data_IF_995992980757
#
_entry.id   IF_995992980757
#
_cell.length_a   1.000
_cell.length_b   1.000
_cell.length_c   1.000
_cell.angle_alpha   90.00
_cell.angle_beta   90.00
_cell.angle_gamma   90.00
#
_symmetry.space_group_name_H-M   'P 1'
#
loop_
_entity.id
_entity.type
_entity.pdbx_description
1 polymer ?
#
# COMPACT_ATOMS: atom_id res chain seq x y z
N UNK A 1 -18.33 10.07 -20.99
CA UNK A 1 -18.04 9.03 -19.59
C UNK A 1 -16.48 9.31 -18.51
N UNK A 2 -16.39 10.10 -17.76
CA UNK A 2 -14.75 10.58 -17.31
C UNK A 2 -14.39 9.05 -17.32
N UNK A 3 -13.10 8.76 -17.18
CA UNK A 3 -12.52 7.51 -17.45
C UNK A 3 -12.04 8.11 -15.85
N UNK A 4 -12.96 7.62 -15.06
CA UNK A 4 -12.28 7.70 -13.26
C UNK A 4 -11.74 6.50 -12.82
N UNK A 5 -10.24 6.71 -13.21
CA UNK A 5 -9.12 5.52 -13.12
C UNK A 5 -9.51 5.10 -11.52
N UNK A 6 -10.31 4.20 -11.46
CA UNK A 6 -10.61 3.90 -10.17
C UNK A 6 -9.62 3.94 -8.78
N UNK A 7 -9.34 4.79 -8.15
CA UNK A 7 -8.16 4.12 -7.11
C UNK A 7 -8.52 3.21 -5.96
N UNK A 8 -9.87 3.26 -6.20
CA UNK A 8 -10.48 1.42 -5.20
C UNK A 8 -10.41 0.10 -5.96
N UNK A 9 -9.24 0.22 -7.03
CA UNK A 9 -8.60 -0.71 -7.93
C UNK A 9 -7.09 -0.95 -7.91
N UNK A 10 -6.74 0.52 -7.19
CA UNK A 10 -5.29 0.66 -6.74
C UNK A 10 -4.64 -0.62 -5.97
N UNK A 11 -3.16 -1.63 -6.42
CA UNK A 11 -3.07 -2.66 -5.90
C UNK A 11 -2.00 -1.77 -4.89
N UNK A 12 -1.36 -0.59 -4.40
CA UNK A 12 -1.14 0.21 -3.40
C UNK A 12 -2.00 0.62 -2.27
N UNK A 13 -3.33 0.77 -2.95
CA UNK A 13 -4.48 0.86 -2.00
C UNK A 13 -4.66 -0.03 -0.83
N UNK A 14 -5.24 -1.45 -1.85
CA UNK A 14 -5.09 -2.68 -1.40
C UNK A 14 -4.56 -3.50 -0.19
N UNK A 15 -2.80 -3.08 -0.47
CA UNK A 15 -1.86 -3.08 -0.07
C UNK A 15 -2.16 -2.92 1.15
N UNK A 16 -2.31 -1.32 1.55
CA UNK A 16 -2.14 -0.90 2.47
C UNK A 16 -3.56 -1.20 3.29
N UNK A 17 -4.56 -1.47 3.24
CA UNK A 17 -5.63 -1.79 3.77
C UNK A 17 -5.89 -3.62 3.66
N UNK A 18 -5.15 -4.15 3.39
CA UNK A 18 -4.60 -5.76 3.49
C UNK A 18 -3.56 -5.78 4.95
N UNK A 19 -2.75 -4.86 4.45
CA UNK A 19 -1.74 -4.74 5.76
C UNK A 19 -2.39 -4.27 7.15
N UNK A 20 -3.09 -3.05 7.49
CA UNK A 20 -3.94 -2.95 7.72
C UNK A 20 -5.21 -3.92 8.82
N UNK A 21 -5.63 -4.66 8.06
CA UNK A 21 -6.19 -5.75 8.02
C UNK A 21 -5.70 -6.66 8.98
N UNK A 22 -4.71 -7.32 8.38
CA UNK A 22 -3.82 -8.42 8.88
C UNK A 22 -3.44 -7.97 10.26
N UNK A 23 -2.64 -6.58 10.30
CA UNK A 23 -2.42 -6.21 11.94
C UNK A 23 -3.97 -6.13 13.10
N UNK A 24 -4.79 -5.66 12.64
CA UNK A 24 -5.89 -5.62 13.55
C UNK A 24 -5.97 -7.27 14.00
N UNK A 25 -6.13 -8.44 12.72
CA UNK A 25 -7.01 -9.31 12.82
C UNK A 25 -6.16 -10.44 13.61
N UNK A 26 -4.29 -9.75 13.40
CA UNK A 26 -3.06 -10.69 14.34
C UNK A 26 -3.34 -10.26 15.99
N UNK A 27 -3.69 -8.79 16.24
CA UNK A 27 -4.32 -8.56 17.52
C UNK A 27 -5.26 -9.60 18.11
N UNK A 28 -6.59 -9.72 17.52
CA UNK A 28 -7.74 -10.46 17.84
C UNK A 28 -7.40 -11.79 17.51
N UNK A 29 -6.63 -12.68 17.00
CA UNK A 29 -6.04 -13.78 17.17
C UNK A 29 -5.57 -14.11 18.53
N UNK A 30 -5.00 -13.28 19.02
CA UNK A 30 -3.82 -13.43 20.60
C UNK A 30 -2.69 -13.33 19.22
N UNK A 31 -2.22 -13.02 18.87
CA UNK A 31 -0.78 -13.12 18.02
C UNK A 31 -0.21 -11.87 18.52
N UNK A 32 1.31 -12.14 19.34
CA UNK A 32 1.55 -11.27 19.08
C UNK A 32 2.43 -10.70 18.46
N UNK A 33 2.73 -9.57 17.74
CA UNK A 33 3.74 -9.44 17.26
C UNK A 33 4.85 -8.11 17.58
N UNK A 34 5.89 -8.62 17.96
CA UNK A 34 6.72 -7.53 18.36
C UNK A 34 7.20 -6.56 17.48
N UNK A 35 8.27 -5.56 17.92
CA UNK A 35 8.32 -4.32 17.25
C UNK A 35 8.85 -4.63 15.85
N UNK A 36 9.91 -5.37 15.46
CA UNK A 36 10.84 -5.37 15.01
C UNK A 36 10.19 -6.53 13.84
N UNK A 37 9.25 -7.64 13.84
CA UNK A 37 8.33 -8.27 12.99
C UNK A 37 7.77 -7.41 12.57
N UNK A 38 6.68 -5.96 13.01
CA UNK A 38 5.86 -4.75 12.89
C UNK A 38 6.53 -4.46 11.67
N UNK A 39 7.93 -4.01 11.56
CA UNK A 39 8.76 -3.13 10.97
C UNK A 39 9.07 -3.81 9.77
N UNK A 40 10.10 -5.14 9.91
CA UNK A 40 10.21 -6.35 9.33
C UNK A 40 8.46 -6.03 7.89
N UNK A 41 7.32 -6.11 8.33
CA UNK A 41 6.36 -6.41 7.32
C UNK A 41 5.98 -4.99 6.68
N UNK A 42 5.83 -3.48 7.63
CA UNK A 42 5.34 -2.59 7.12
C UNK A 42 6.07 -1.95 6.13
N UNK A 43 7.89 -1.98 6.78
CA UNK A 43 8.55 -1.22 5.83
C UNK A 43 9.02 -1.45 4.51
N UNK A 44 8.41 -2.70 4.10
CA UNK A 44 8.42 -2.55 2.62
C UNK A 44 7.16 -2.64 2.17
N UNK A 45 6.21 -2.75 2.61
CA UNK A 45 4.66 -2.09 2.24
C UNK A 45 5.11 -0.71 1.55
N UNK A 46 5.50 0.01 2.54
CA UNK A 46 5.97 1.60 3.10
C UNK A 46 6.74 1.91 1.30
N UNK A 47 7.58 1.31 1.19
CA UNK A 47 8.52 1.08 0.31
C UNK A 47 7.41 1.11 -1.06
N UNK A 48 7.16 -0.01 -1.21
CA UNK A 48 6.03 -0.40 -2.47
C UNK A 48 5.53 0.38 -2.72
N UNK A 49 4.79 1.39 -1.55
CA UNK A 49 3.43 2.05 -2.15
C UNK A 49 4.15 3.62 -2.37
N UNK A 50 5.13 3.78 -1.98
CA UNK A 50 6.13 4.83 -2.38
C UNK A 50 6.69 4.98 -3.50
N UNK A 51 7.51 3.78 -4.17
CA UNK A 51 8.42 3.74 -5.28
C UNK A 51 6.83 3.64 -6.29
N UNK A 52 5.86 3.01 -6.12
CA UNK A 52 4.83 2.81 -7.16
C UNK A 52 4.20 3.75 -7.28
N UNK A 53 4.06 5.32 -6.31
CA UNK A 53 3.50 6.86 -6.46
C UNK A 53 4.53 7.46 -6.95
N UNK A 54 6.06 7.20 -7.03
CA UNK A 54 6.90 7.68 -7.16
C UNK A 54 7.27 7.78 -9.04
N UNK A 55 6.82 6.67 -9.11
CA UNK A 55 6.58 6.23 -10.85
C UNK A 55 5.53 6.78 -11.52
N UNK A 56 4.39 6.12 -10.63
CA UNK A 56 3.11 7.14 -11.49
C UNK A 56 2.75 8.44 -11.28
N UNK A 57 3.76 9.76 -10.89
CA UNK A 57 4.01 11.14 -10.78
C UNK A 57 4.95 11.31 -11.92
N UNK A 58 6.07 10.42 -12.00
CA UNK A 58 6.75 10.72 -13.34
C UNK A 58 5.84 10.15 -14.42
N UNK A 59 5.34 9.10 -14.67
CA UNK A 59 4.75 8.74 -15.35
C UNK A 59 3.21 9.88 -16.59
N UNK A 60 2.82 10.17 -15.70
CA UNK A 60 2.19 11.47 -15.66
C UNK A 60 2.31 13.06 -16.63
N UNK A 61 3.74 13.17 -16.07
CA UNK A 61 4.64 14.38 -17.08
C UNK A 61 5.01 14.15 -18.38
N UNK A 62 5.29 12.58 -18.76
CA UNK A 62 5.54 12.24 -20.03
C UNK A 62 4.44 11.85 -20.90
N UNK A 63 3.07 12.03 -20.09
CA UNK A 63 2.01 11.75 -21.72
C UNK A 63 1.60 13.32 -21.89
N UNK A 64 2.21 14.47 -22.01
CA UNK A 64 1.77 15.55 -21.71
C UNK A 64 2.65 16.12 -22.92
N UNK A 65 3.85 15.40 -23.36
CA UNK A 65 4.51 16.26 -24.77
C UNK A 65 3.74 15.29 -25.92
#
# INVERSE_FOLDING_TARGET
MEERKHWLLSRKFWLAVLTAITMILSDELGIELDPETIVAIVLPVVAYILGEAYVDAQGVKTKKE
#
